data_IF_069448718043
#
_entry.id   IF_069448718043
#
_cell.length_a   1.000
_cell.length_b   1.000
_cell.length_c   1.000
_cell.angle_alpha   90.00
_cell.angle_beta   90.00
_cell.angle_gamma   90.00
#
_symmetry.space_group_name_H-M   'P 1'
#
loop_
_entity.id
_entity.type
_entity.pdbx_description
1 polymer ?
#
# COMPACT_ATOMS: atom_id res chain seq x y z
N UNK A 1 7.24 -5.18 -6.76
CA UNK A 1 6.27 -5.33 -7.20
C UNK A 1 4.76 -5.50 -6.51
N UNK A 2 3.66 -6.08 -7.28
CA UNK A 2 2.68 -6.31 -6.49
C UNK A 2 2.52 -7.73 -5.98
N UNK A 3 3.35 -8.86 -6.19
CA UNK A 3 3.45 -9.86 -5.74
C UNK A 3 4.37 -9.84 -4.19
N UNK A 4 5.38 -9.26 -4.45
CA UNK A 4 6.30 -8.90 -3.19
C UNK A 4 5.83 -7.64 -2.45
N UNK A 5 5.03 -6.92 -2.46
CA UNK A 5 4.07 -6.57 -1.81
C UNK A 5 3.61 -7.31 -0.71
N UNK A 6 2.78 -8.31 -1.50
CA UNK A 6 1.89 -8.92 -0.87
C UNK A 6 2.28 -9.74 0.10
N UNK A 7 3.64 -10.32 -0.16
CA UNK A 7 4.34 -11.28 0.58
C UNK A 7 4.96 -10.44 2.02
N UNK A 8 5.03 -9.02 1.64
CA UNK A 8 5.51 -8.53 2.96
C UNK A 8 4.78 -8.29 3.82
N UNK A 9 3.56 -8.40 3.36
CA UNK A 9 1.93 -8.06 4.18
C UNK A 9 1.88 -9.61 4.68
N UNK A 10 1.36 -10.89 4.31
CA UNK A 10 1.40 -12.18 4.34
C UNK A 10 2.24 -12.24 5.61
N UNK A 11 3.82 -12.11 5.64
CA UNK A 11 4.58 -12.68 6.37
C UNK A 11 5.06 -11.32 7.67
N UNK A 12 3.87 -10.88 8.05
CA UNK A 12 3.97 -10.01 9.03
C UNK A 12 5.05 -8.72 9.63
N UNK A 13 5.16 -8.21 7.96
CA UNK A 13 6.13 -7.33 8.20
C UNK A 13 5.74 -5.90 8.07
N UNK A 14 4.44 -5.60 8.24
CA UNK A 14 3.85 -4.51 8.41
C UNK A 14 2.86 -4.29 9.45
N UNK A 15 3.34 -2.89 9.78
CA UNK A 15 2.46 -2.58 11.05
C UNK A 15 1.55 -1.37 10.40
N UNK A 16 -0.16 -1.57 11.18
CA UNK A 16 -0.90 -0.49 10.62
C UNK A 16 -1.04 0.21 12.34
N UNK A 17 -0.98 1.04 12.56
CA UNK A 17 -0.81 1.96 13.44
C UNK A 17 -0.63 0.78 15.07
N UNK A 18 0.40 0.76 14.96
CA UNK A 18 1.53 -0.16 15.77
C UNK A 18 0.77 -1.71 16.12
N UNK A 19 -0.36 -2.02 15.20
CA UNK A 19 -0.89 -3.55 15.10
C UNK A 19 -0.45 -4.05 13.75
N UNK A 20 -0.06 -5.84 14.13
CA UNK A 20 0.61 -6.37 12.83
C UNK A 20 -0.76 -6.44 11.62
N UNK A 21 -0.44 -6.04 10.62
CA UNK A 21 -1.39 -6.77 9.75
C UNK A 21 -0.93 -7.86 8.74
N UNK A 22 -1.46 -8.74 8.84
CA UNK A 22 -0.74 -9.73 7.43
C UNK A 22 -2.06 -10.23 6.67
N UNK A 23 -3.09 -9.12 6.33
CA UNK A 23 -4.15 -9.28 5.33
C UNK A 23 -3.46 -8.24 4.33
N UNK A 24 -3.57 -9.16 3.11
CA UNK A 24 -2.91 -8.02 1.93
C UNK A 24 -4.37 -7.53 1.38
N UNK A 25 -5.39 -8.13 1.63
CA UNK A 25 -6.96 -7.30 1.01
C UNK A 25 -7.39 -6.24 2.49
N UNK A 26 -5.96 -6.00 3.71
CA UNK A 26 -6.81 -5.12 4.52
C UNK A 26 -7.15 -3.60 4.18
N UNK A 27 -8.49 -3.08 3.78
CA UNK A 27 -9.00 -1.92 4.01
C UNK A 27 -8.14 -0.66 4.56
N UNK A 28 -7.34 0.08 4.23
CA UNK A 28 -6.84 1.71 4.82
C UNK A 28 -7.27 2.40 4.53
N UNK A 29 -7.38 2.87 6.06
CA UNK A 29 -8.77 4.12 6.16
C UNK A 29 -7.50 5.42 6.52
N UNK A 30 -8.36 6.67 6.16
CA UNK A 30 -7.32 8.07 6.29
C UNK A 30 -6.76 7.92 7.84
N UNK A 31 -5.68 8.71 7.75
CA UNK A 31 -4.69 8.89 8.75
C UNK A 31 -4.49 7.60 9.50
N UNK A 32 -4.62 6.46 8.78
CA UNK A 32 -3.66 4.81 9.17
C UNK A 32 -2.15 5.28 9.25
N UNK A 33 -1.67 5.37 9.89
CA UNK A 33 0.34 5.23 9.99
C UNK A 33 0.77 3.99 9.53
N UNK A 34 1.11 3.83 8.62
CA UNK A 34 1.92 2.29 7.99
C UNK A 34 3.18 2.57 8.27
N UNK A 35 3.39 1.06 8.89
CA UNK A 35 5.18 1.17 9.68
C UNK A 35 5.81 -0.23 9.75
N UNK A 36 6.82 -0.27 9.63
CA UNK A 36 7.38 -1.75 9.25
C UNK A 36 8.19 -1.84 10.68
N UNK A 37 7.49 -3.46 10.78
CA UNK A 37 8.01 -4.01 12.34
C UNK A 37 9.38 -3.76 12.74
N UNK A 38 9.70 -3.62 13.94
CA UNK A 38 10.74 -3.73 14.38
C UNK A 38 11.88 -4.52 14.68
N UNK A 39 11.97 -5.42 13.43
CA UNK A 39 13.18 -6.56 13.41
C UNK A 39 13.85 -6.49 11.86
N UNK A 40 15.33 -7.08 12.58
CA UNK A 40 16.44 -7.27 11.25
C UNK A 40 15.78 -7.39 9.77
N UNK A 41 15.17 -8.93 10.15
CA UNK A 41 14.39 -9.61 9.04
C UNK A 41 13.71 -8.81 8.56
N UNK A 42 12.73 -7.92 8.80
CA UNK A 42 11.96 -7.02 8.28
C UNK A 42 12.30 -5.94 7.41
N UNK A 43 13.42 -5.51 7.79
CA UNK A 43 14.19 -3.98 7.29
C UNK A 43 15.05 -4.69 6.25
N UNK A 44 15.38 -5.86 6.30
CA UNK A 44 16.46 -6.70 4.99
C UNK A 44 15.44 -7.40 4.01
N UNK A 45 14.24 -7.45 4.27
CA UNK A 45 13.01 -7.92 3.45
C UNK A 45 12.69 -6.49 1.90
N UNK A 46 12.81 -5.36 3.13
CA UNK A 46 12.62 -4.10 2.26
C UNK A 46 13.57 -3.50 1.36
N UNK A 47 15.20 -3.73 1.79
CA UNK A 47 16.73 -3.09 1.24
C UNK A 47 16.30 -3.95 -0.42
N UNK A 48 15.77 -5.06 -0.44
CA UNK A 48 15.31 -6.10 -1.67
C UNK A 48 14.72 -4.99 -2.59
N UNK A 49 13.41 -4.26 -1.96
CA UNK A 49 12.69 -3.30 -3.09
C UNK A 49 12.85 -2.01 -2.72
N UNK A 50 13.97 -1.44 -2.90
CA UNK A 50 14.13 0.05 -3.25
C UNK A 50 12.89 0.61 -4.20
N UNK A 51 12.17 1.77 -3.83
CA UNK A 51 11.20 1.90 -4.64
C UNK A 51 11.89 2.72 -5.87
N UNK A 52 12.59 2.39 -6.94
CA UNK A 52 12.96 2.88 -8.45
C UNK A 52 11.76 4.31 -8.49
N UNK A 53 12.15 5.04 -8.25
CA UNK A 53 11.52 6.54 -9.16
C UNK A 53 9.96 6.81 -9.35
N UNK A 54 9.28 6.39 -8.49
CA UNK A 54 7.78 6.54 -8.77
C UNK A 54 7.33 7.43 -8.02
N UNK A 55 6.23 8.58 -8.73
CA UNK A 55 6.29 10.00 -8.11
C UNK A 55 4.91 9.52 -7.17
N UNK A 56 5.43 9.95 -5.54
CA UNK A 56 4.40 9.39 -4.92
C UNK A 56 3.07 9.95 -4.96
N UNK A 57 1.77 9.23 -4.94
CA UNK A 57 0.46 10.08 -5.11
C UNK A 57 -0.14 10.39 -4.04
N UNK A 58 -0.68 11.76 -4.00
CA UNK A 58 -1.12 12.71 -3.27
C UNK A 58 -1.86 12.18 -2.32
N UNK A 59 -2.71 11.16 -2.26
CA UNK A 59 -3.35 10.17 -0.99
C UNK A 59 -2.45 9.39 -0.08
N UNK A 60 -0.92 9.15 -0.59
CA UNK A 60 -0.24 8.76 0.16
C UNK A 60 0.66 9.73 0.34
N UNK A 61 1.25 10.16 1.85
CA UNK A 61 2.61 10.55 2.29
C UNK A 61 3.77 9.62 2.90
N UNK A 62 4.70 9.47 2.21
CA UNK A 62 6.27 8.76 2.60
C UNK A 62 7.34 9.68 3.70
N UNK A 63 7.15 9.34 4.54
CA UNK A 63 8.15 9.76 5.40
C UNK A 63 9.35 8.97 5.60
N UNK A 64 10.36 9.22 5.32
CA UNK A 64 12.13 8.22 6.05
C UNK A 64 12.57 9.47 7.08
N UNK A 65 12.38 8.66 8.34
CA UNK A 65 12.44 9.01 9.73
C UNK A 65 14.51 9.27 9.44
N UNK A 66 14.86 9.79 10.66
CA UNK A 66 16.56 9.81 10.50
C UNK A 66 17.10 8.29 10.47
N UNK A 67 16.55 7.43 11.20
CA UNK A 67 16.80 6.09 11.27
C UNK A 67 16.67 5.18 9.69
N UNK A 68 16.42 5.99 8.87
CA UNK A 68 15.96 5.36 7.59
C UNK A 68 14.99 4.29 7.91
N UNK A 69 13.54 4.20 9.12
CA UNK A 69 12.78 3.82 8.94
C UNK A 69 11.70 4.18 8.06
N UNK A 70 10.82 3.78 7.35
CA UNK A 70 9.78 4.09 6.42
C UNK A 70 8.89 3.99 7.12
N UNK A 71 7.77 5.22 6.91
CA UNK A 71 6.22 5.25 6.98
C UNK A 71 5.55 5.89 6.22
N UNK A 72 4.49 5.76 5.93
CA UNK A 72 3.56 5.13 4.76
C UNK A 72 2.23 6.36 5.82
N UNK A 73 1.83 7.45 5.22
CA UNK A 73 0.64 8.15 6.07
C UNK A 73 -0.39 8.12 4.88
N UNK A 74 -1.79 7.34 4.91
CA UNK A 74 -3.14 7.45 3.90
C UNK A 74 -3.74 8.81 4.80
N UNK A 75 -3.55 9.59 3.58
CA UNK A 75 -4.10 11.09 3.49
C UNK A 75 -5.63 11.35 3.60
N UNK A 76 -6.07 10.57 2.38
CA UNK A 76 -7.23 10.30 2.22
C UNK A 76 -7.87 8.93 1.12
N UNK A 77 -8.82 8.87 0.64
CA UNK A 77 -9.07 7.93 -0.05
C UNK A 77 -8.93 7.96 -1.94
N UNK A 78 -8.49 7.19 -2.13
CA UNK A 78 -7.95 7.41 -3.50
C UNK A 78 -9.35 8.26 -4.35
N UNK A 79 -9.02 8.99 -5.19
CA UNK A 79 -10.15 9.53 -6.26
C UNK A 79 -9.90 8.76 -7.90
N UNK A 80 -10.88 8.85 -8.46
CA UNK A 80 -10.66 8.28 -9.76
C UNK A 80 -9.87 8.88 -10.58
N UNK A 81 -9.91 10.29 -10.77
CA UNK A 81 -8.71 10.72 -11.53
C UNK A 81 -7.39 10.78 -10.97
N UNK A 82 -7.05 10.89 -9.26
CA UNK A 82 -5.51 10.43 -8.93
C UNK A 82 -4.90 8.56 -9.41
N UNK A 83 -5.74 8.25 -9.85
CA UNK A 83 -6.06 6.56 -10.44
C UNK A 83 -5.13 6.51 -11.89
N UNK A 84 -4.08 6.82 -12.01
CA UNK A 84 -3.75 6.63 -13.57
C UNK A 84 -3.61 5.39 -14.22
N UNK A 85 -5.16 4.82 -14.44
CA UNK A 85 -5.25 3.60 -15.21
C UNK A 85 -6.18 3.97 -16.61
N UNK A 86 -5.95 3.72 -17.26
CA UNK A 86 -6.40 3.88 -18.85
C UNK A 86 -7.65 2.94 -18.61
N UNK A 87 -8.68 2.65 -18.22
CA UNK A 87 -10.16 1.57 -18.41
C UNK A 87 -10.77 2.20 -18.14
N UNK A 88 -12.01 1.32 -19.01
CA UNK A 88 -13.53 2.33 -18.61
C UNK A 88 -14.28 1.47 -18.04
N UNK A 89 -14.80 1.72 -16.95
CA UNK A 89 -15.08 0.52 -15.43
C UNK A 89 -16.46 0.65 -16.14
N UNK A 90 -17.39 1.32 -16.97
CA UNK A 90 -18.83 1.28 -17.22
C UNK A 90 -18.83 -0.67 -18.31
N UNK A 91 -17.69 -0.63 -18.75
CA UNK A 91 -17.84 -2.01 -19.61
C UNK A 91 -17.85 -3.37 -18.10
N UNK A 92 -17.22 -3.05 -16.86
CA UNK A 92 -17.48 -4.10 -16.12
C UNK A 92 -18.55 -4.19 -15.48
N UNK A 93 -19.30 -2.89 -15.27
CA UNK A 93 -20.39 -2.67 -14.83
C UNK A 93 -21.75 -3.32 -15.53
N UNK A 94 -21.40 -3.19 -17.10
CA UNK A 94 -22.31 -3.70 -18.23
C UNK A 94 -22.45 -5.17 -18.18
N UNK A 95 -20.99 -5.56 -17.99
CA UNK A 95 -20.96 -6.71 -17.47
C UNK A 95 -21.95 -7.82 -16.99
N UNK A 96 -21.28 -7.28 -15.70
CA UNK A 96 -22.21 -7.54 -14.14
C UNK A 96 -23.57 -7.69 -13.70
N UNK A 97 -23.88 -6.50 -14.59
CA UNK A 97 -25.40 -6.31 -14.88
C UNK A 97 -25.96 -6.77 -15.46
N UNK A 98 -25.90 -7.98 -16.90
CA UNK A 98 -26.21 -8.44 -17.87
C UNK A 98 -26.07 -10.34 -16.85
N UNK A 99 -25.48 -10.18 -16.04
CA UNK A 99 -25.54 -11.69 -15.52
C UNK A 99 -26.43 -11.23 -14.08
N UNK A 100 -27.05 -10.79 -13.69
CA UNK A 100 -28.06 -10.46 -12.16
C UNK A 100 -29.51 -10.51 -13.38
#
# INVERSE_FOLDING_TARGET
TIPAARQLVNHRHILVNNCIVDIPSYRCKPKDLITIRNRSTSYNALRVTSPAGDKIPDHLTISLSEDNKPAGLVNCIANRESVNLNINELLVVEYYSRKA
#
